data_IF_075953894095
#
_entry.id   IF_075953894095
#
_cell.length_a   1.000
_cell.length_b   1.000
_cell.length_c   1.000
_cell.angle_alpha   90.00
_cell.angle_beta   90.00
_cell.angle_gamma   90.00
#
_symmetry.space_group_name_H-M   'P 1'
#
loop_
_entity.id
_entity.type
_entity.pdbx_description
1 polymer ?
#
# COMPACT_ATOMS: atom_id res chain seq x y z
N UNK A 1 -2.32 11.09 26.66
CA UNK A 1 -3.12 11.69 25.39
C UNK A 1 -2.27 12.61 25.20
N UNK A 2 -2.25 12.51 23.14
CA UNK A 2 -1.63 14.00 22.77
C UNK A 2 -2.17 14.94 22.53
N UNK A 3 -1.65 16.03 23.08
CA UNK A 3 -2.80 17.48 22.83
C UNK A 3 -3.64 17.46 21.80
N UNK A 4 -3.02 17.25 20.50
CA UNK A 4 -4.22 17.44 19.25
C UNK A 4 -4.77 16.04 19.33
N UNK A 5 -5.03 14.96 19.20
CA UNK A 5 -5.66 13.58 19.07
C UNK A 5 -6.92 14.15 19.29
N UNK A 6 -7.73 14.06 17.72
CA UNK A 6 -9.62 14.29 18.15
C UNK A 6 -9.72 13.07 18.97
N UNK A 7 -11.08 13.55 20.06
CA UNK A 7 -11.65 12.56 20.63
C UNK A 7 -13.19 12.42 19.75
N UNK A 8 -13.36 10.63 20.27
CA UNK A 8 -14.56 10.61 19.73
C UNK A 8 -15.77 11.30 21.01
N UNK A 9 -16.52 12.04 20.95
CA UNK A 9 -16.99 12.70 21.82
C UNK A 9 -18.38 13.36 20.96
N UNK A 10 -19.94 13.73 21.89
CA UNK A 10 -20.58 14.44 21.65
C UNK A 10 -21.02 15.84 21.35
N UNK A 11 -19.64 16.51 21.72
CA UNK A 11 -19.19 17.98 21.67
C UNK A 11 -19.77 18.71 20.66
N UNK A 12 -20.38 19.62 20.72
CA UNK A 12 -20.32 20.60 19.20
C UNK A 12 -18.52 21.29 19.17
N UNK A 13 -17.78 21.33 18.23
CA UNK A 13 -16.32 21.62 18.52
C UNK A 13 -16.44 23.09 17.67
N UNK A 14 -17.41 23.70 17.00
CA UNK A 14 -17.80 24.53 16.22
C UNK A 14 -17.33 25.73 17.41
N UNK A 15 -16.19 27.14 16.81
CA UNK A 15 -15.69 26.94 15.04
C UNK A 15 -14.25 26.16 14.98
N UNK A 16 -14.04 25.59 15.86
CA UNK A 16 -12.55 24.65 15.61
C UNK A 16 -12.74 23.75 14.52
N UNK A 17 -13.84 23.28 14.72
CA UNK A 17 -14.38 22.37 13.46
C UNK A 17 -15.84 23.18 12.62
N UNK A 18 -15.39 23.04 11.31
CA UNK A 18 -16.55 23.86 10.66
C UNK A 18 -17.76 23.48 10.96
N UNK A 19 -18.15 22.01 10.97
CA UNK A 19 -19.53 21.56 11.06
C UNK A 19 -20.00 21.80 12.96
N UNK A 20 -21.37 22.42 12.97
CA UNK A 20 -22.36 22.33 14.28
C UNK A 20 -22.53 21.11 14.66
N UNK A 21 -22.28 20.64 16.04
CA UNK A 21 -23.10 19.31 16.44
C UNK A 21 -22.25 18.36 16.84
N UNK A 22 -22.63 16.61 17.21
CA UNK A 22 -21.90 16.29 17.40
C UNK A 22 -21.26 15.40 16.62
N UNK A 23 -20.19 15.58 15.50
CA UNK A 23 -19.66 15.43 14.36
C UNK A 23 -18.28 14.65 14.63
N UNK A 24 -17.84 14.50 16.04
CA UNK A 24 -16.53 13.69 16.15
C UNK A 24 -17.37 12.16 16.79
N UNK A 25 -18.64 12.63 17.54
CA UNK A 25 -19.42 10.86 18.02
C UNK A 25 -19.46 10.21 16.74
N UNK A 26 -19.19 8.84 16.74
CA UNK A 26 -19.12 7.98 16.19
C UNK A 26 -20.45 7.16 16.53
N UNK A 27 -21.99 7.86 16.23
CA UNK A 27 -23.18 7.37 16.80
C UNK A 27 -23.74 7.27 14.84
N UNK A 28 -24.29 6.42 14.89
CA UNK A 28 -25.39 5.79 13.57
C UNK A 28 -26.42 6.54 13.27
N UNK A 29 -27.01 6.90 14.54
CA UNK A 29 -28.27 7.93 14.50
C UNK A 29 -28.13 9.56 14.11
N UNK A 30 -26.47 10.10 14.18
CA UNK A 30 -26.91 11.58 13.97
C UNK A 30 -26.17 11.96 12.61
N UNK A 31 -24.73 11.22 12.33
CA UNK A 31 -24.44 11.32 11.12
C UNK A 31 -23.63 10.04 10.68
N UNK A 32 -24.27 9.74 9.11
CA UNK A 32 -24.21 8.69 8.65
C UNK A 32 -22.82 8.33 7.40
N UNK A 33 -22.68 9.41 7.00
CA UNK A 33 -21.38 9.59 5.67
C UNK A 33 -20.51 8.76 6.73
N UNK A 34 -19.60 9.06 7.51
CA UNK A 34 -18.55 8.65 7.94
C UNK A 34 -18.59 7.46 8.20
N UNK A 35 -19.15 6.89 8.68
CA UNK A 35 -19.73 5.42 9.20
C UNK A 35 -20.20 4.25 8.31
N UNK A 36 -20.91 4.61 7.40
CA UNK A 36 -21.18 4.09 6.06
C UNK A 36 -20.24 3.38 5.33
N UNK A 37 -19.29 4.62 4.99
CA UNK A 37 -18.00 4.70 4.63
C UNK A 37 -17.14 3.97 4.81
N UNK A 38 -16.65 4.24 6.02
CA UNK A 38 -15.78 3.70 7.07
C UNK A 38 -15.85 2.01 6.99
N UNK A 39 -16.54 1.66 6.66
CA UNK A 39 -16.89 0.23 6.66
C UNK A 39 -16.48 -0.10 5.62
N UNK A 40 -16.72 0.53 4.23
CA UNK A 40 -16.14 -0.06 2.98
C UNK A 40 -15.16 0.09 2.77
N UNK A 41 -14.37 0.94 3.66
CA UNK A 41 -12.81 1.45 3.63
C UNK A 41 -11.74 -0.32 3.72
N UNK A 42 -12.21 -0.73 4.09
CA UNK A 42 -11.55 -2.05 4.52
C UNK A 42 -11.76 -3.17 3.96
N UNK A 43 -12.73 -4.03 3.20
CA UNK A 43 -12.88 -4.29 1.63
C UNK A 43 -12.38 -4.00 0.20
N UNK A 44 -12.44 -2.88 0.20
CA UNK A 44 -11.65 -2.23 -1.28
C UNK A 44 -10.37 -1.96 -1.23
N UNK A 45 -9.96 -1.69 0.57
CA UNK A 45 -8.46 -1.92 0.26
C UNK A 45 -7.85 -3.07 0.41
N UNK A 46 -8.27 -4.24 0.42
CA UNK A 46 -7.89 -5.17 0.34
C UNK A 46 -8.13 -5.99 -1.05
N UNK A 47 -8.96 -5.42 -1.67
CA UNK A 47 -9.46 -5.65 -2.83
C UNK A 47 -8.57 -4.57 -4.54
N UNK A 48 -7.78 -3.96 -3.88
CA UNK A 48 -6.96 -3.02 -4.58
C UNK A 48 -5.60 -3.84 -3.85
N UNK A 49 -5.23 -4.46 -3.38
CA UNK A 49 -3.62 -4.80 -2.83
C UNK A 49 -3.09 -5.56 -4.17
N UNK A 50 -3.79 -6.53 -4.62
CA UNK A 50 -3.23 -6.80 -5.73
C UNK A 50 -4.31 -7.16 -7.02
N UNK A 51 -3.95 -6.69 -8.16
CA UNK A 51 -4.51 -6.68 -9.85
C UNK A 51 -4.28 -7.36 -10.87
N UNK A 52 -4.82 -7.79 -11.53
CA UNK A 52 -4.46 -8.38 -12.59
C UNK A 52 -4.04 -7.26 -13.78
N UNK A 53 -3.39 -7.15 -14.41
CA UNK A 53 -3.03 -6.29 -15.78
C UNK A 53 -3.23 -6.52 -17.25
N UNK A 54 -3.12 -5.48 -17.93
CA UNK A 54 -4.03 -5.65 -19.32
C UNK A 54 -3.16 -6.32 -20.23
N UNK A 55 -2.10 -6.81 -19.61
CA UNK A 55 -0.78 -7.80 -20.79
C UNK A 55 -0.81 -9.03 -19.99
N UNK A 56 -1.57 -9.05 -19.38
CA UNK A 56 -2.02 -10.44 -18.54
C UNK A 56 -0.52 -11.01 -17.49
N UNK A 57 -0.67 -10.13 -16.93
CA UNK A 57 0.52 -9.84 -15.75
C UNK A 57 -0.17 -9.92 -14.47
N UNK A 58 0.68 -9.74 -13.53
CA UNK A 58 -0.14 -9.12 -11.84
C UNK A 58 0.77 -8.21 -11.47
N UNK A 59 -0.12 -6.96 -10.83
CA UNK A 59 0.36 -5.62 -9.77
C UNK A 59 0.29 -5.72 -8.72
N UNK A 60 1.12 -6.09 -8.05
CA UNK A 60 1.28 -5.37 -6.42
C UNK A 60 1.19 -4.12 -6.26
N UNK A 61 -0.20 -3.58 -6.06
CA UNK A 61 -0.19 -1.82 -5.94
C UNK A 61 -0.52 -1.66 -4.60
N UNK A 62 -0.74 -2.24 -3.70
CA UNK A 62 -0.88 -1.74 -2.03
C UNK A 62 -0.12 -2.39 -1.46
N UNK A 63 0.80 -2.60 -0.65
CA UNK A 63 1.45 -3.36 -0.01
C UNK A 63 1.02 -4.02 1.31
N UNK A 64 1.02 -4.82 1.43
CA UNK A 64 -0.03 -5.62 2.90
C UNK A 64 0.30 -7.09 2.85
N UNK A 65 0.30 -7.81 3.84
CA UNK A 65 0.46 -9.20 3.64
C UNK A 65 -1.11 -9.55 3.45
N UNK A 66 -0.72 -10.62 2.60
CA UNK A 66 -1.83 -11.11 1.77
C UNK A 66 -2.18 -12.35 1.10
N UNK A 67 -2.62 -13.19 0.41
CA UNK A 67 -2.77 -14.05 -0.38
C UNK A 67 -3.33 -13.40 -2.03
N UNK A 68 -2.90 -13.73 -3.16
CA UNK A 68 -3.38 -13.61 -4.36
C UNK A 68 -3.66 -14.32 -5.43
N UNK A 69 -4.58 -15.05 -5.86
CA UNK A 69 -4.98 -16.08 -6.48
C UNK A 69 -5.08 -15.33 -8.27
N UNK A 70 -4.33 -14.99 -9.09
CA UNK A 70 -4.36 -14.55 -10.78
C UNK A 70 -4.51 -15.45 -11.73
N UNK A 71 -5.17 -15.48 -12.48
CA UNK A 71 -4.75 -15.59 -14.05
C UNK A 71 -3.88 -15.10 -14.85
N UNK A 72 -2.83 -15.49 -15.41
CA UNK A 72 -1.10 -14.95 -16.15
C UNK A 72 -1.24 -15.38 -17.33
N UNK A 73 -1.09 -14.87 -17.98
CA UNK A 73 -0.05 -15.60 -19.56
C UNK A 73 -1.52 -15.61 -20.09
N UNK A 74 -1.51 -16.93 -20.66
CA UNK A 74 -2.37 -18.04 -21.64
C UNK A 74 -3.85 -18.64 -20.52
N UNK A 75 -3.93 -18.12 -19.56
CA UNK A 75 -4.95 -18.02 -18.16
C UNK A 75 -4.36 -19.32 -17.64
N UNK A 76 -2.90 -19.15 -17.02
CA UNK A 76 -2.73 -19.95 -16.09
C UNK A 76 -2.88 -19.39 -14.69
N UNK A 77 -3.41 -20.05 -13.63
CA UNK A 77 -3.67 -20.12 -12.42
C UNK A 77 -2.34 -19.79 -11.87
N UNK A 78 -2.04 -18.16 -11.20
CA UNK A 78 -0.46 -18.25 -10.09
C UNK A 78 -1.37 -17.36 -8.95
N UNK A 79 -0.48 -18.28 -7.69
CA UNK A 79 -1.04 -17.73 -6.33
C UNK A 79 0.21 -16.71 -6.11
N UNK A 80 0.27 -15.63 -5.40
CA UNK A 80 1.16 -14.56 -5.21
C UNK A 80 0.98 -14.56 -3.60
N UNK A 81 1.77 -14.69 -2.75
CA UNK A 81 1.92 -14.28 -1.37
C UNK A 81 3.20 -13.53 -1.08
N UNK A 82 2.61 -12.87 -0.38
CA UNK A 82 2.58 -11.41 0.18
C UNK A 82 2.93 -11.36 1.23
N UNK A 83 4.49 -11.14 2.15
CA UNK A 83 4.85 -11.45 3.39
C UNK A 83 5.59 -9.83 3.83
N UNK A 84 5.07 -8.94 4.44
CA UNK A 84 5.70 -8.13 5.10
C UNK A 84 5.30 -7.53 6.27
N UNK A 85 5.81 -6.36 7.08
CA UNK A 85 5.19 -5.76 8.59
C UNK A 85 5.11 -4.72 7.72
N UNK A 86 5.32 -4.14 6.76
CA UNK A 86 4.93 -2.71 5.90
C UNK A 86 3.68 -2.26 6.92
N UNK A 87 3.69 -1.18 6.82
CA UNK A 87 4.10 0.41 7.19
C UNK A 87 5.07 0.44 7.83
N UNK A 88 5.51 -1.11 8.58
CA UNK A 88 6.18 -0.38 9.96
C UNK A 88 7.92 -1.19 9.74
N UNK A 89 8.10 -2.17 8.20
CA UNK A 89 9.22 -2.72 7.84
C UNK A 89 9.42 -2.23 6.02
N UNK A 90 10.58 -2.01 5.67
CA UNK A 90 10.93 -1.39 4.68
C UNK A 90 11.00 -3.00 3.47
N UNK A 91 11.10 -3.83 4.11
CA UNK A 91 11.41 -5.41 3.46
C UNK A 91 9.73 -5.71 3.12
N UNK A 92 9.64 -6.02 1.50
CA UNK A 92 8.27 -6.96 1.53
C UNK A 92 8.93 -7.83 0.52
N UNK A 93 8.53 -9.50 0.61
CA UNK A 93 8.48 -10.37 0.28
C UNK A 93 7.70 -11.23 -0.68
N UNK A 94 7.84 -10.92 -1.94
CA UNK A 94 6.42 -12.18 -2.76
C UNK A 94 7.23 -13.39 -2.93
N UNK A 95 6.28 -14.40 -2.71
CA UNK A 95 6.27 -15.96 -2.96
C UNK A 95 5.81 -16.62 -4.36
N UNK A 96 5.73 -16.95 -5.33
CA UNK A 96 5.39 -17.31 -5.81
C UNK A 96 4.97 -19.02 -6.43
N UNK A 97 4.25 -19.37 -6.40
CA UNK A 97 3.04 -20.11 -6.70
C UNK A 97 1.96 -20.84 -7.75
N UNK A 98 2.78 -21.51 -8.40
CA UNK A 98 2.23 -22.42 -9.61
C UNK A 98 2.62 -23.71 -10.06
N UNK A 99 1.94 -24.24 -10.60
CA UNK A 99 2.01 -25.69 -11.06
C UNK A 99 2.73 -25.86 -11.99
N UNK A 100 3.16 -24.95 -12.98
CA UNK A 100 4.29 -25.46 -13.97
C UNK A 100 4.81 -24.02 -13.80
N UNK A 101 6.32 -23.86 -15.20
CA UNK A 101 6.52 -22.93 -15.86
C UNK A 101 5.76 -21.77 -16.42
N UNK A 102 5.37 -20.58 -16.15
CA UNK A 102 4.74 -19.42 -16.46
C UNK A 102 5.38 -18.30 -16.81
N UNK A 103 5.13 -17.48 -17.64
CA UNK A 103 5.97 -16.40 -18.15
C UNK A 103 4.74 -15.03 -17.93
N UNK A 104 5.24 -14.10 -17.54
CA UNK A 104 4.40 -12.95 -16.89
C UNK A 104 4.95 -11.77 -16.62
N UNK A 105 4.11 -10.68 -16.48
CA UNK A 105 5.08 -9.65 -16.29
C UNK A 105 4.39 -9.21 -14.87
N UNK A 106 5.47 -9.41 -13.52
CA UNK A 106 4.69 -9.25 -12.51
C UNK A 106 5.28 -7.13 -12.07
N UNK A 107 4.28 -6.36 -12.20
CA UNK A 107 4.97 -5.04 -11.33
C UNK A 107 4.50 -5.07 -10.04
N UNK A 108 5.41 -3.74 -9.79
CA UNK A 108 5.88 -3.51 -8.51
C UNK A 108 5.65 -2.41 -7.99
N UNK A 109 5.11 -1.55 -7.34
CA UNK A 109 4.92 -0.11 -7.39
C UNK A 109 6.18 0.80 -6.56
N UNK A 110 6.76 1.65 -7.11
CA UNK A 110 7.96 1.92 -5.81
C UNK A 110 7.32 3.31 -5.52
N UNK A 111 7.04 3.36 -4.08
CA UNK A 111 6.50 4.54 -3.48
C UNK A 111 7.23 5.85 -3.98
N UNK A 112 6.47 6.86 -4.12
CA UNK A 112 7.38 8.30 -4.69
C UNK A 112 8.11 9.23 -3.41
N UNK A 113 7.92 8.85 -2.14
CA UNK A 113 8.93 8.95 -1.08
C UNK A 113 10.46 8.06 -1.22
N UNK A 114 10.62 7.06 -1.86
CA UNK A 114 11.67 5.64 -1.76
C UNK A 114 13.05 6.61 -2.25
N UNK A 115 13.84 6.56 -1.62
CA UNK A 115 15.43 6.47 -2.04
C UNK A 115 15.96 5.31 -2.28
N UNK A 116 16.91 5.22 -3.49
CA UNK A 116 17.85 4.00 -3.04
C UNK A 116 16.82 2.43 -3.22
N UNK A 117 15.46 2.45 -3.68
CA UNK A 117 15.03 0.80 -3.35
C UNK A 117 15.83 0.09 -4.48
N UNK A 118 15.48 -1.32 -3.90
CA UNK A 118 15.77 -2.56 -4.52
C UNK A 118 15.74 -3.96 -4.44
N UNK A 119 15.46 -4.24 -5.95
CA UNK A 119 15.21 -5.52 -6.11
C UNK A 119 15.36 -6.97 -6.12
N UNK A 120 15.34 -7.68 -5.36
CA UNK A 120 16.58 -8.79 -5.44
C UNK A 120 15.24 -10.36 -5.69
N UNK A 121 15.76 -11.19 -6.47
CA UNK A 121 15.17 -12.46 -7.21
C UNK A 121 16.12 -13.51 -6.98
N UNK A 122 15.39 -14.52 -6.09
CA UNK A 122 16.22 -15.79 -5.65
C UNK A 122 17.59 -15.23 -5.31
N UNK A 123 17.70 -14.51 -4.53
CA UNK A 123 18.89 -14.04 -4.10
C UNK A 123 19.98 -13.07 -5.02
N UNK A 124 19.46 -12.90 -5.89
CA UNK A 124 20.28 -12.24 -7.15
C UNK A 124 20.00 -10.37 -7.41
N UNK A 125 19.97 -9.64 -6.99
CA UNK A 125 20.14 -8.32 -7.16
C UNK A 125 19.46 -8.00 -8.71
N UNK A 126 18.33 -7.68 -8.95
CA UNK A 126 18.10 -7.21 -10.17
C UNK A 126 18.32 -5.72 -10.63
N UNK A 127 19.15 -5.73 -11.90
CA UNK A 127 19.24 -4.54 -12.32
C UNK A 127 18.15 -3.87 -13.42
N UNK A 128 17.53 -3.17 -12.71
CA UNK A 128 16.59 -2.00 -13.56
C UNK A 128 16.36 -1.07 -13.02
N UNK A 129 15.65 -0.06 -13.61
CA UNK A 129 15.47 1.14 -13.46
C UNK A 129 14.47 1.45 -12.64
N UNK A 130 14.67 1.55 -11.32
CA UNK A 130 13.75 1.69 -9.97
C UNK A 130 13.31 3.13 -10.15
N UNK A 131 12.35 3.73 -10.47
CA UNK A 131 11.68 5.15 -10.08
C UNK A 131 10.91 5.32 -9.10
N UNK A 132 11.22 6.40 -8.44
CA UNK A 132 10.00 6.40 -7.59
C UNK A 132 8.89 6.98 -8.21
N UNK A 133 7.83 6.85 -7.80
CA UNK A 133 5.96 6.94 -8.22
C UNK A 133 5.88 6.30 -9.30
N UNK A 134 7.03 5.23 -10.01
CA UNK A 134 6.20 4.19 -10.90
C UNK A 134 6.45 2.86 -10.37
N UNK A 135 5.82 1.87 -11.25
CA UNK A 135 5.99 0.67 -11.12
C UNK A 135 7.25 0.33 -12.18
N UNK A 136 7.77 -0.98 -11.57
CA UNK A 136 8.71 -1.39 -12.22
C UNK A 136 8.13 -2.65 -12.65
N UNK A 137 8.69 -3.25 -13.71
CA UNK A 137 7.94 -4.40 -14.77
C UNK A 137 9.14 -5.61 -14.46
N UNK A 138 9.02 -6.54 -14.49
CA UNK A 138 9.66 -7.61 -13.89
C UNK A 138 9.03 -8.71 -14.60
N UNK A 139 9.11 -9.03 -15.88
CA UNK A 139 9.09 -9.78 -17.03
C UNK A 139 10.07 -11.14 -16.96
N UNK A 140 9.85 -12.29 -16.61
CA UNK A 140 10.53 -13.60 -16.72
C UNK A 140 9.39 -14.38 -16.79
N UNK A 141 10.42 -16.02 -16.86
CA UNK A 141 9.57 -16.98 -16.77
C UNK A 141 9.97 -17.21 -15.40
N UNK A 142 8.78 -17.41 -14.26
CA UNK A 142 8.54 -17.93 -12.97
C UNK A 142 8.36 -19.25 -12.70
N UNK A 143 8.82 -19.91 -11.81
CA UNK A 143 8.32 -21.38 -11.38
C UNK A 143 8.15 -21.13 -9.64
N UNK A 144 7.27 -22.39 -9.09
CA UNK A 144 6.74 -22.99 -8.19
C UNK A 144 7.95 -22.00 -6.64
N UNK A 145 7.59 -21.17 -5.99
CA UNK A 145 9.04 -21.13 -4.79
C UNK A 145 9.95 -20.06 -5.37
N UNK A 146 9.68 -19.28 -6.64
CA UNK A 146 10.55 -18.22 -7.31
C UNK A 146 10.39 -17.03 -5.63
N UNK A 147 11.10 -16.23 -5.32
CA UNK A 147 10.93 -15.25 -4.58
C UNK A 147 11.53 -14.05 -5.15
N UNK A 148 11.05 -13.04 -5.39
CA UNK A 148 11.34 -11.22 -5.15
C UNK A 148 11.10 -10.81 -3.88
N UNK A 149 12.13 -9.60 -3.60
CA UNK A 149 12.33 -9.11 -2.08
C UNK A 149 12.45 -7.86 -2.72
N UNK A 150 11.81 -6.91 -2.55
CA UNK A 150 11.65 -5.41 -2.70
C UNK A 150 11.66 -5.01 -1.37
N UNK A 151 13.13 -3.89 -1.58
CA UNK A 151 13.32 -3.03 -0.13
C UNK A 151 12.76 -1.80 -0.60
N UNK A 152 12.20 -1.23 -0.09
CA UNK A 152 11.85 0.37 0.48
C UNK A 152 12.08 1.23 1.17
N UNK A 153 12.85 1.33 1.12
CA UNK A 153 14.06 2.12 2.11
C UNK A 153 13.21 3.71 2.59
N UNK A 154 12.65 3.54 4.45
CA UNK A 154 12.24 4.72 4.55
C UNK A 154 13.07 5.79 5.11
N UNK A 155 12.33 7.12 5.40
CA UNK A 155 13.57 8.04 5.81
C UNK A 155 12.81 9.11 6.44
N UNK A 156 13.09 9.44 7.39
CA UNK A 156 12.39 10.47 8.31
C UNK A 156 12.67 11.82 7.55
N UNK A 157 11.65 12.48 7.23
CA UNK A 157 11.50 13.88 6.75
C UNK A 157 10.32 14.55 7.13
N UNK A 158 10.07 16.31 7.11
CA UNK A 158 9.43 17.15 7.45
C UNK A 158 8.67 17.84 6.39
N UNK A 159 7.48 18.03 6.45
CA UNK A 159 7.06 19.31 5.59
C UNK A 159 6.16 20.38 6.53
N UNK A 160 6.45 21.30 5.90
CA UNK A 160 6.23 23.14 6.65
C UNK A 160 5.12 23.44 5.65
N UNK A 161 3.78 23.67 6.53
CA UNK A 161 2.33 24.42 6.12
C UNK A 161 2.41 25.93 6.82
N UNK A 162 3.41 26.60 5.51
CA UNK A 162 3.22 27.90 5.81
C UNK A 162 1.85 29.43 6.09
N UNK A 163 1.33 28.34 5.21
CA UNK A 163 -0.53 29.01 5.44
C UNK A 163 -0.88 29.03 7.15
N UNK A 164 -0.40 27.65 7.35
CA UNK A 164 -0.88 26.95 8.93
C UNK A 164 -0.08 27.51 9.91
N UNK A 165 0.27 28.85 10.01
CA UNK A 165 1.33 28.99 11.00
C UNK A 165 2.78 28.90 11.27
N UNK A 166 3.20 28.08 9.90
CA UNK A 166 4.57 27.22 10.24
C UNK A 166 4.43 26.31 10.74
N UNK A 167 3.30 25.44 10.72
CA UNK A 167 3.38 24.22 11.50
C UNK A 167 3.91 22.78 10.24
N UNK A 168 4.11 22.07 11.35
CA UNK A 168 5.14 20.64 10.74
C UNK A 168 4.44 19.35 10.76
N UNK A 169 4.63 19.05 10.28
CA UNK A 169 4.31 17.30 10.10
C UNK A 169 5.15 16.39 9.52
N UNK A 170 5.57 15.23 10.00
CA UNK A 170 6.59 14.57 10.46
C UNK A 170 6.02 12.82 9.27
N UNK A 171 7.05 12.95 8.36
CA UNK A 171 6.83 11.22 7.95
C UNK A 171 7.43 10.74 8.01
N UNK A 172 7.62 9.25 7.69
CA UNK A 172 8.19 8.01 7.69
C UNK A 172 7.35 7.02 6.68
N UNK A 173 8.10 6.89 5.05
CA UNK A 173 7.37 5.59 4.59
C UNK A 173 5.95 6.65 4.22
N UNK A 174 4.89 5.74 4.26
CA UNK A 174 3.83 6.43 3.96
C UNK A 174 3.06 6.66 4.95
N UNK A 175 3.38 7.07 6.21
CA UNK A 175 2.46 7.34 7.62
C UNK A 175 3.37 9.06 7.91
#
# INVERSE_FOLDING_TARGET
>A
RSPNHTISDAKNHHPGIDNRGPFLAMNPFSSRCCQHNHGQGWPYFIEHLVMATPDNGIAAAIYGACKASVKVGDGKLVEIVEETNYPFEESIKFTVHTSGKVVFPLYLRIPSWTKNPSVIINGKKVMADLVAGKYVRLEREWEKGDQVVLNIPMNLYQSVWHVNQDSRSIHYGPL
#
